data_IF_819788342636
#
_entry.id   IF_819788342636
#
_cell.length_a   1.000
_cell.length_b   1.000
_cell.length_c   1.000
_cell.angle_alpha   90.00
_cell.angle_beta   90.00
_cell.angle_gamma   90.00
#
_symmetry.space_group_name_H-M   'P 1'
#
loop_
_entity.id
_entity.type
_entity.pdbx_description
1 polymer ?
#
# COMPACT_ATOMS: atom_id res chain seq x y z
N UNK A 1 -23.30 28.62 -7.14
CA UNK A 1 -21.85 29.32 -6.36
C UNK A 1 -20.87 29.46 -7.45
N UNK A 2 -20.77 30.44 -7.09
CA UNK A 2 -19.66 31.41 -8.81
C UNK A 2 -18.59 30.76 -8.88
N UNK A 3 -17.89 30.53 -10.09
CA UNK A 3 -16.97 29.88 -10.35
C UNK A 3 -15.97 31.05 -10.33
N UNK A 4 -14.91 30.90 -9.21
CA UNK A 4 -13.48 31.74 -9.29
C UNK A 4 -12.64 31.94 -10.16
N UNK A 5 -13.11 33.20 -10.94
CA UNK A 5 -11.62 33.71 -12.00
C UNK A 5 -10.66 33.83 -11.26
N UNK A 6 -9.09 33.18 -11.70
CA UNK A 6 -8.07 33.97 -11.00
C UNK A 6 -8.05 35.40 -9.76
N UNK A 7 -7.85 35.77 -9.14
CA UNK A 7 -7.37 37.03 -8.37
C UNK A 7 -6.77 38.25 -9.20
N UNK A 8 -5.63 37.23 -9.84
CA UNK A 8 -4.83 38.11 -10.46
C UNK A 8 -4.84 38.26 -12.71
N UNK A 9 -6.19 37.76 -12.38
CA UNK A 9 -6.46 38.21 -14.14
C UNK A 9 -7.62 39.36 -14.09
N UNK A 10 -6.78 40.72 -14.62
CA UNK A 10 -7.47 42.19 -15.25
C UNK A 10 -7.79 41.91 -16.51
N UNK A 11 -8.72 42.69 -16.93
CA UNK A 11 -9.43 43.05 -18.05
C UNK A 11 -8.73 44.39 -18.60
N UNK A 12 -8.26 44.41 -20.06
CA UNK A 12 -7.84 45.77 -20.35
C UNK A 12 -8.43 45.88 -21.63
N UNK A 13 -8.12 47.13 -22.25
CA UNK A 13 -9.26 47.56 -23.42
C UNK A 13 -8.75 46.93 -24.54
N UNK A 14 -7.57 46.17 -24.86
CA UNK A 14 -6.91 45.27 -25.79
C UNK A 14 -6.48 43.68 -25.08
N UNK A 15 -6.71 43.06 -24.24
CA UNK A 15 -7.45 41.79 -23.65
C UNK A 15 -7.16 41.97 -22.23
N UNK A 16 -6.68 40.61 -21.63
CA UNK A 16 -6.57 40.12 -20.52
C UNK A 16 -4.48 40.18 -19.69
N UNK A 17 -4.53 40.43 -18.58
CA UNK A 17 -3.10 40.66 -18.11
C UNK A 17 -3.14 39.95 -17.12
N UNK A 18 -1.97 39.43 -16.88
CA UNK A 18 -1.86 38.61 -15.28
C UNK A 18 -1.06 39.98 -14.54
N UNK A 19 -1.66 40.18 -13.69
CA UNK A 19 -1.47 41.09 -12.61
C UNK A 19 0.33 41.00 -12.23
N UNK A 20 0.61 39.70 -12.06
CA UNK A 20 1.33 38.83 -11.01
C UNK A 20 2.80 39.02 -11.62
N UNK A 21 2.27 39.29 -12.90
CA UNK A 21 3.79 39.45 -13.81
C UNK A 21 3.61 39.90 -15.18
N UNK A 22 2.26 41.00 -14.81
CA UNK A 22 2.80 42.44 -16.23
C UNK A 22 2.20 41.73 -17.62
N UNK A 23 2.10 40.76 -17.58
CA UNK A 23 1.84 39.33 -19.15
C UNK A 23 0.79 39.85 -19.50
N UNK A 24 0.83 40.12 -20.86
CA UNK A 24 -0.79 39.48 -21.76
C UNK A 24 -0.77 37.88 -21.68
N UNK A 25 -2.60 37.80 -20.78
CA UNK A 25 -2.71 36.34 -21.25
C UNK A 25 -3.50 35.86 -21.81
N UNK A 26 -3.98 34.88 -22.78
CA UNK A 26 -5.70 34.32 -22.65
C UNK A 26 -5.48 33.47 -21.83
N UNK A 27 -6.95 33.92 -21.44
CA UNK A 27 -7.61 32.89 -20.69
C UNK A 27 -8.16 31.83 -20.67
N UNK A 28 -8.67 32.10 -22.34
CA UNK A 28 -9.07 30.59 -22.82
C UNK A 28 -8.24 29.16 -22.82
N UNK A 29 -6.61 29.68 -22.97
CA UNK A 29 -5.67 28.74 -23.48
C UNK A 29 -4.73 28.56 -21.57
N UNK A 30 -4.71 29.36 -20.96
CA UNK A 30 -4.19 29.16 -19.92
C UNK A 30 -5.16 29.16 -18.47
N UNK A 31 -4.56 28.52 -17.73
CA UNK A 31 -5.05 28.01 -16.26
C UNK A 31 -6.11 29.19 -15.54
N UNK A 32 -6.27 30.54 -15.97
CA UNK A 32 -6.34 31.88 -15.69
C UNK A 32 -8.08 31.32 -15.21
N UNK A 33 -9.11 30.79 -15.90
CA UNK A 33 -10.47 30.10 -16.14
C UNK A 33 -10.52 28.85 -15.95
N UNK A 34 -11.26 28.33 -14.45
CA UNK A 34 -11.50 27.45 -14.06
C UNK A 34 -10.62 26.85 -12.76
N UNK A 35 -9.46 26.29 -13.08
CA UNK A 35 -8.18 26.19 -12.48
C UNK A 35 -7.19 26.45 -12.36
N UNK A 36 -7.27 27.79 -12.03
CA UNK A 36 -5.95 29.06 -11.72
C UNK A 36 -5.26 28.32 -10.12
N UNK A 37 -5.80 27.41 -9.41
CA UNK A 37 -5.03 27.00 -8.15
C UNK A 37 -3.91 26.03 -8.24
N UNK A 38 -4.66 25.93 -9.74
CA UNK A 38 -3.27 24.73 -10.48
C UNK A 38 -1.64 25.74 -10.94
N UNK A 39 -2.14 27.04 -10.93
CA UNK A 39 -1.22 28.08 -11.95
C UNK A 39 0.13 28.18 -11.05
N UNK A 40 0.99 27.51 -11.78
CA UNK A 40 2.33 28.07 -11.02
C UNK A 40 3.02 29.25 -10.36
N UNK A 41 2.72 30.28 -11.18
CA UNK A 41 2.77 31.57 -10.96
C UNK A 41 1.94 31.70 -9.71
N UNK A 42 0.44 31.92 -9.83
CA UNK A 42 -0.66 31.82 -8.50
C UNK A 42 -0.43 31.34 -7.32
N UNK A 43 -0.01 29.44 -7.32
CA UNK A 43 0.66 29.03 -6.49
C UNK A 43 2.03 29.66 -5.39
N UNK A 44 3.27 30.17 -6.49
CA UNK A 44 4.14 31.16 -5.84
C UNK A 44 3.99 32.09 -5.34
N UNK A 45 3.07 33.41 -5.39
CA UNK A 45 2.56 34.23 -5.18
C UNK A 45 1.74 34.06 -3.87
N UNK A 46 0.97 32.87 -3.52
CA UNK A 46 0.13 32.73 -2.30
C UNK A 46 1.15 31.91 -1.47
N UNK A 47 1.94 31.03 -1.89
CA UNK A 47 2.93 30.85 -0.66
C UNK A 47 4.28 32.18 0.02
N UNK A 48 4.26 33.07 -1.04
CA UNK A 48 5.03 34.24 -1.03
C UNK A 48 4.18 35.14 -0.14
N UNK A 49 2.85 35.40 -0.11
CA UNK A 49 1.69 36.00 0.60
C UNK A 49 1.77 35.76 1.90
N UNK A 50 1.74 34.23 1.75
CA UNK A 50 1.95 33.76 3.88
C UNK A 50 2.97 33.71 4.22
N UNK A 51 4.12 34.33 3.20
CA UNK A 51 5.53 34.29 4.17
C UNK A 51 5.49 36.21 4.62
N UNK A 52 4.52 36.76 3.75
CA UNK A 52 4.90 38.29 4.44
C UNK A 52 4.16 38.28 5.12
N UNK A 53 2.87 37.88 5.61
CA UNK A 53 1.99 37.88 6.80
C UNK A 53 3.02 37.43 8.31
N UNK A 54 4.03 36.57 8.41
CA UNK A 54 4.79 35.81 8.84
C UNK A 54 6.27 36.70 9.18
N UNK A 55 6.34 37.77 8.43
CA UNK A 55 7.60 39.08 8.84
C UNK A 55 7.35 40.08 9.33
N UNK A 56 5.96 40.47 9.40
CA UNK A 56 5.37 41.75 9.90
C UNK A 56 5.30 42.07 11.51
N UNK A 57 5.67 41.39 11.95
CA UNK A 57 5.84 41.12 13.59
C UNK A 57 7.16 41.11 13.97
N UNK A 58 7.61 41.97 13.54
CA UNK A 58 8.71 42.70 14.91
C UNK A 58 8.86 44.44 14.28
N UNK A 59 8.34 44.99 15.91
CA UNK A 59 8.53 46.44 15.75
C UNK A 59 9.76 47.07 16.70
N UNK A 60 10.02 48.48 17.11
CA UNK A 60 11.83 48.67 15.89
C UNK A 60 12.94 48.92 16.91
N UNK A 61 13.60 49.31 16.24
CA UNK A 61 15.10 50.35 17.30
C UNK A 61 15.41 51.12 16.17
N UNK A 62 15.88 52.53 16.40
CA UNK A 62 15.99 54.09 15.59
C UNK A 62 17.20 54.31 15.77
N UNK A 63 17.16 55.20 14.84
CA UNK A 63 18.45 56.20 14.47
C UNK A 63 20.16 55.78 14.36
N UNK A 64 21.07 56.82 13.25
CA UNK A 64 21.18 57.81 13.36
C UNK A 64 21.37 58.10 11.68
N UNK A 65 21.16 59.42 11.26
CA UNK A 65 21.39 60.32 10.21
C UNK A 65 22.87 60.90 10.22
N UNK A 66 23.85 61.09 9.37
CA UNK A 66 23.83 62.07 8.59
C UNK A 66 25.02 61.98 7.28
N UNK A 67 25.02 62.87 6.08
CA UNK A 67 25.31 62.69 4.66
C UNK A 67 26.89 63.36 4.34
N UNK A 68 27.49 63.29 3.93
CA UNK A 68 28.37 64.54 3.42
C UNK A 68 28.62 64.46 1.53
N UNK A 69 28.46 65.27 0.87
CA UNK A 69 28.60 65.45 -0.15
C UNK A 69 30.04 66.46 -0.56
N UNK A 70 30.84 65.56 -1.83
CA UNK A 70 31.79 66.97 -2.55
C UNK A 70 31.70 66.02 -3.74
N UNK A 71 31.28 66.48 -4.91
CA UNK A 71 32.35 66.70 -5.62
C UNK A 71 32.72 67.36 -6.22
N UNK A 72 34.23 66.99 -7.25
CA UNK A 72 34.30 67.75 -8.85
C UNK A 72 35.63 66.56 -9.17
N UNK A 73 35.68 66.14 -9.67
CA UNK A 73 35.79 65.95 -11.45
C UNK A 73 37.73 65.15 -11.27
N UNK A 74 37.09 63.98 -12.32
CA UNK A 74 37.55 63.79 -13.70
C UNK A 74 38.92 63.58 -14.20
N UNK A 75 39.59 62.33 -14.53
CA UNK A 75 40.31 62.42 -15.81
C UNK A 75 40.49 60.86 -15.92
N UNK A 76 39.79 59.92 -16.75
CA UNK A 76 40.42 59.12 -17.46
C UNK A 76 41.68 58.30 -17.44
N UNK A 77 41.45 57.10 -16.56
CA UNK A 77 41.84 55.99 -16.60
C UNK A 77 41.21 54.78 -16.89
N UNK A 78 40.55 54.23 -17.49
CA UNK A 78 39.25 53.05 -17.01
C UNK A 78 38.11 52.47 -18.51
N UNK A 79 39.36 52.69 -19.81
CA UNK A 79 39.19 52.11 -21.20
C UNK A 79 39.72 50.90 -21.27
N UNK A 80 39.91 49.94 -19.86
CA UNK A 80 40.22 48.50 -20.00
C UNK A 80 39.87 47.54 -18.88
N UNK A 81 38.82 48.20 -18.19
CA UNK A 81 38.14 47.19 -17.39
C UNK A 81 37.02 46.95 -17.69
N UNK A 82 36.21 47.25 -18.69
CA UNK A 82 35.08 47.00 -19.34
C UNK A 82 34.75 46.24 -20.32
N UNK A 83 35.88 45.94 -21.30
CA UNK A 83 35.71 44.75 -21.74
C UNK A 83 35.59 42.98 -21.21
N UNK A 84 36.06 42.95 -20.26
CA UNK A 84 36.23 42.12 -19.36
C UNK A 84 35.15 41.41 -18.65
N UNK A 85 33.74 42.16 -18.23
CA UNK A 85 33.15 41.50 -17.35
C UNK A 85 31.57 41.06 -18.85
N UNK A 86 32.23 41.01 -19.45
CA UNK A 86 30.56 40.89 -20.61
C UNK A 86 31.37 39.25 -21.38
N UNK A 87 31.85 38.79 -21.24
CA UNK A 87 32.15 37.16 -21.64
C UNK A 87 31.84 36.10 -20.98
N UNK A 88 31.51 36.09 -19.63
CA UNK A 88 31.25 34.92 -19.38
C UNK A 88 29.63 35.23 -18.56
N UNK A 89 28.41 35.62 -18.97
CA UNK A 89 27.31 35.40 -18.13
C UNK A 89 26.92 34.03 -19.15
N UNK A 90 27.93 32.83 -18.89
CA UNK A 90 27.19 31.56 -18.74
C UNK A 90 25.57 32.09 -19.04
N UNK A 91 24.16 31.89 -19.68
CA UNK A 91 23.05 31.67 -20.01
C UNK A 91 23.21 30.31 -19.45
N UNK A 92 22.80 30.80 -18.35
CA UNK A 92 22.03 29.40 -17.57
C UNK A 92 20.24 29.97 -18.02
N UNK A 93 19.94 28.84 -19.11
CA UNK A 93 18.78 28.64 -19.53
C UNK A 93 18.09 28.03 -18.32
N UNK A 94 17.36 28.74 -17.42
CA UNK A 94 16.68 28.65 -16.69
C UNK A 94 15.64 27.85 -17.49
N UNK A 95 15.32 26.32 -16.64
CA UNK A 95 15.22 24.93 -17.06
C UNK A 95 13.58 25.46 -17.67
N UNK A 96 13.25 24.76 -19.34
CA UNK A 96 12.02 25.56 -19.53
C UNK A 96 11.17 25.20 -18.83
N UNK A 97 9.90 25.59 -18.79
CA UNK A 97 8.67 25.52 -17.79
C UNK A 97 8.48 24.37 -18.15
N UNK A 98 8.59 23.46 -18.99
CA UNK A 98 8.11 22.32 -19.57
C UNK A 98 8.92 21.09 -18.77
N UNK A 99 10.73 21.55 -18.73
CA UNK A 99 11.40 20.54 -18.53
C UNK A 99 10.93 19.63 -16.63
N UNK A 100 10.96 21.48 -15.84
CA UNK A 100 10.26 21.48 -14.90
C UNK A 100 9.50 20.67 -14.35
N UNK A 101 8.03 20.89 -15.03
CA UNK A 101 7.01 20.06 -15.10
C UNK A 101 7.22 18.47 -15.60
N UNK A 102 7.76 17.95 -16.64
CA UNK A 102 8.84 16.70 -16.82
C UNK A 102 9.50 16.59 -15.68
N UNK A 103 10.09 16.74 -15.23
CA UNK A 103 11.42 16.80 -13.77
C UNK A 103 10.12 16.56 -12.69
N UNK A 104 8.81 17.25 -12.58
CA UNK A 104 7.78 16.48 -11.47
C UNK A 104 7.69 15.85 -12.02
N UNK A 105 6.51 15.36 -12.89
CA UNK A 105 6.30 13.89 -13.15
C UNK A 105 6.97 13.24 -13.17
N UNK A 106 8.04 12.77 -13.37
CA UNK A 106 8.72 11.98 -13.40
C UNK A 106 8.97 11.70 -11.98
N UNK A 107 9.30 12.52 -10.89
CA UNK A 107 9.74 12.53 -9.39
C UNK A 107 8.32 11.55 -9.14
N UNK A 108 7.33 12.44 -8.91
CA UNK A 108 5.63 11.55 -9.20
C UNK A 108 5.78 9.88 -9.42
N UNK A 109 6.27 10.11 -10.71
CA UNK A 109 5.94 8.59 -11.55
C UNK A 109 7.30 7.61 -10.67
N UNK A 110 8.31 8.00 -10.20
CA UNK A 110 9.34 7.08 -9.90
C UNK A 110 8.86 6.82 -8.38
N UNK A 111 8.60 7.59 -7.04
CA UNK A 111 7.47 7.16 -6.46
C UNK A 111 6.43 6.00 -6.63
N UNK A 112 5.83 5.92 -7.38
CA UNK A 112 4.78 5.12 -7.75
C UNK A 112 5.55 3.99 -8.44
N UNK A 113 6.57 3.82 -8.85
CA UNK A 113 7.17 2.33 -9.20
C UNK A 113 8.13 2.12 -8.63
N UNK A 114 8.72 2.60 -7.60
CA UNK A 114 9.48 1.74 -6.25
C UNK A 114 8.38 1.46 -5.58
N UNK A 115 7.30 1.75 -5.75
CA UNK A 115 6.29 2.00 -3.92
C UNK A 115 5.83 0.48 -5.03
N UNK A 116 5.49 0.25 -6.20
CA UNK A 116 4.61 -1.05 -6.66
C UNK A 116 5.71 -1.91 -6.67
N UNK A 117 7.18 -1.91 -7.23
CA UNK A 117 8.17 -2.79 -6.57
C UNK A 117 8.07 -3.25 -4.94
N UNK A 118 8.28 -2.38 -4.23
CA UNK A 118 8.33 -2.98 -2.97
C UNK A 118 7.15 -3.96 -2.24
N UNK A 119 5.42 -3.45 -3.35
CA UNK A 119 4.49 -4.31 -2.60
C UNK A 119 5.03 -5.61 -3.43
N UNK A 120 5.20 -5.53 -4.69
CA UNK A 120 6.11 -6.84 -5.28
C UNK A 120 6.60 -7.80 -4.89
N UNK A 121 7.54 -7.54 -3.93
CA UNK A 121 8.86 -7.80 -2.83
C UNK A 121 7.91 -8.43 -2.20
N UNK A 122 7.28 -7.76 -1.61
CA UNK A 122 6.50 -8.10 -0.17
C UNK A 122 5.78 -9.41 -0.64
N UNK A 123 4.87 -9.33 -1.46
CA UNK A 123 3.94 -10.37 -2.24
C UNK A 123 4.98 -11.51 -2.39
N UNK A 124 5.92 -11.87 -3.19
CA UNK A 124 6.89 -12.63 -3.01
C UNK A 124 7.50 -13.26 -1.78
N UNK A 125 7.91 -12.51 -1.01
CA UNK A 125 8.00 -12.85 0.58
C UNK A 125 7.15 -13.33 0.94
N UNK A 126 5.63 -13.44 0.81
CA UNK A 126 4.94 -14.03 1.35
C UNK A 126 4.28 -14.98 0.86
N UNK A 127 4.11 -15.34 -0.31
CA UNK A 127 4.09 -16.74 -1.26
C UNK A 127 5.23 -17.72 -0.81
N UNK A 128 6.40 -17.00 -0.74
CA UNK A 128 7.70 -18.13 -0.36
C UNK A 128 7.24 -18.46 1.28
N UNK A 129 7.10 -17.52 2.00
CA UNK A 129 7.19 -18.05 3.31
C UNK A 129 5.97 -19.10 3.35
N UNK A 130 4.52 -18.72 2.45
CA UNK A 130 3.68 -19.90 2.89
C UNK A 130 3.96 -20.93 2.12
N UNK A 131 4.87 -21.23 1.05
CA UNK A 131 4.87 -22.39 0.23
C UNK A 131 5.84 -22.94 1.33
N UNK A 132 7.07 -22.46 1.76
CA UNK A 132 7.81 -23.00 3.08
C UNK A 132 7.11 -23.72 4.33
N UNK A 133 6.03 -23.10 4.81
CA UNK A 133 5.32 -23.50 6.08
C UNK A 133 4.65 -24.80 5.11
N UNK A 134 3.86 -24.63 4.35
CA UNK A 134 3.29 -25.66 3.80
C UNK A 134 3.95 -27.07 3.81
N UNK A 135 5.20 -26.61 2.86
CA UNK A 135 6.25 -27.99 2.78
C UNK A 135 6.43 -28.43 4.29
N UNK A 136 6.97 -27.98 5.26
CA UNK A 136 7.49 -28.16 6.54
C UNK A 136 6.31 -29.43 7.11
N UNK A 137 4.99 -28.19 7.12
CA UNK A 137 3.95 -29.07 7.51
C UNK A 137 3.49 -30.03 7.39
N UNK A 138 3.48 -30.47 5.79
CA UNK A 138 2.81 -31.84 5.21
C UNK A 138 3.76 -32.52 5.23
N UNK A 139 5.17 -32.49 5.40
CA UNK A 139 6.39 -33.10 6.20
C UNK A 139 5.96 -34.14 7.54
N UNK A 140 5.62 -32.86 8.20
CA UNK A 140 5.36 -33.48 9.94
C UNK A 140 3.83 -33.66 9.96
N UNK A 141 2.86 -33.83 8.69
CA UNK A 141 1.45 -33.61 9.38
C UNK A 141 1.20 -35.56 9.39
N UNK A 142 1.77 -36.18 8.59
CA UNK A 142 1.83 -37.54 8.68
C UNK A 142 2.04 -38.25 9.60
N UNK A 143 2.95 -37.28 10.45
CA UNK A 143 3.82 -38.22 11.48
C UNK A 143 2.82 -37.56 13.13
N UNK A 144 2.78 -36.26 12.71
CA UNK A 144 1.85 -35.97 13.77
C UNK A 144 0.52 -36.50 14.07
N UNK A 145 -0.05 -36.96 12.99
CA UNK A 145 -1.48 -37.77 12.76
C UNK A 145 -1.10 -38.84 13.36
N UNK A 146 -0.25 -39.70 13.45
CA UNK A 146 -0.10 -40.99 13.55
C UNK A 146 0.13 -41.19 15.53
N UNK A 147 0.99 -39.75 15.83
CA UNK A 147 0.87 -39.96 17.21
C UNK A 147 -0.48 -39.66 17.52
N UNK A 148 -1.12 -38.89 16.91
CA UNK A 148 -2.41 -38.51 17.66
C UNK A 148 -3.20 -39.70 17.57
N UNK A 149 -3.38 -40.94 16.49
CA UNK A 149 -3.91 -42.15 16.68
C UNK A 149 -3.31 -43.08 17.55
N UNK A 150 -2.30 -43.30 17.74
CA UNK A 150 -1.27 -44.38 19.03
C UNK A 150 -2.28 -43.57 19.94
N UNK A 151 -2.14 -41.90 20.67
CA UNK A 151 -2.88 -41.83 21.39
C UNK A 151 -3.91 -41.83 21.46
N UNK A 152 -5.37 -42.18 20.82
CA UNK A 152 -6.58 -42.07 20.72
C UNK A 152 -6.79 -43.73 21.17
N UNK A 153 -5.79 -44.52 20.35
CA UNK A 153 -5.74 -46.20 20.53
C UNK A 153 -5.12 -46.63 22.33
N UNK A 154 -4.02 -45.89 22.53
CA UNK A 154 -4.60 -46.08 23.99
C UNK A 154 -5.34 -45.55 25.19
N UNK A 155 -6.23 -44.58 25.02
CA UNK A 155 -7.03 -43.90 25.53
C UNK A 155 -8.29 -44.96 24.96
N UNK A 156 -8.51 -45.83 24.05
CA UNK A 156 -9.54 -46.71 23.81
C UNK A 156 -9.42 -47.99 25.03
N UNK A 157 -7.60 -48.35 24.65
CA UNK A 157 -7.33 -49.48 25.58
C UNK A 157 -7.52 -49.37 27.12
N UNK A 158 -6.93 -48.19 27.57
CA UNK A 158 -7.68 -47.78 29.33
C UNK A 158 -9.22 -47.86 29.52
N UNK A 159 -10.61 -47.62 28.34
CA UNK A 159 -11.55 -47.62 28.22
C UNK A 159 -12.27 -49.23 28.68
N UNK A 160 -11.05 -50.04 27.85
CA UNK A 160 -11.67 -51.34 27.85
C UNK A 160 -11.14 -51.96 29.15
N UNK A 161 -9.63 -51.65 29.64
CA UNK A 161 -9.21 -52.02 30.38
C UNK A 161 -10.06 -51.80 32.07
N UNK A 162 -10.75 -50.73 31.86
CA UNK A 162 -11.67 -49.82 32.76
C UNK A 162 -12.50 -51.13 33.54
N UNK A 163 -13.44 -51.40 31.79
CA UNK A 163 -14.60 -51.88 31.92
C UNK A 163 -13.94 -53.50 32.30
N UNK A 164 -13.20 -54.28 31.85
CA UNK A 164 -12.55 -55.45 32.04
C UNK A 164 -12.67 -55.11 33.81
N UNK A 165 -11.77 -54.36 34.60
CA UNK A 165 -11.87 -53.86 36.16
C UNK A 165 -13.36 -54.42 36.48
N UNK A 166 -14.36 -53.46 36.03
CA UNK A 166 -15.58 -53.24 36.40
C UNK A 166 -16.35 -54.69 36.23
N UNK A 167 -16.05 -55.70 35.62
CA UNK A 167 -16.32 -56.92 34.96
C UNK A 167 -16.06 -57.95 36.01
N UNK A 168 -14.66 -57.84 36.22
CA UNK A 168 -13.87 -58.48 37.47
C UNK A 168 -14.48 -58.40 38.54
N UNK A 169 -15.04 -57.16 38.72
CA UNK A 169 -15.37 -56.67 40.43
C UNK A 169 -16.82 -57.74 40.51
N UNK A 170 -17.84 -57.10 39.32
CA UNK A 170 -19.24 -57.76 39.16
C UNK A 170 -19.48 -59.32 39.25
N UNK A 171 -18.33 -59.90 38.84
CA UNK A 171 -18.28 -61.44 39.13
C UNK A 171 -17.46 -61.63 40.35
N UNK A 172 -17.26 -61.09 41.33
CA UNK A 172 -16.38 -61.17 42.79
C UNK A 172 -15.06 -61.70 42.84
N UNK A 173 -14.60 -61.34 41.11
CA UNK A 173 -13.26 -62.34 40.92
C UNK A 173 -11.96 -60.92 42.23
N UNK A 174 -12.33 -59.79 42.17
CA UNK A 174 -12.00 -58.58 42.98
C UNK A 174 -12.50 -58.20 44.17
N UNK A 175 -11.93 -57.55 45.24
CA UNK A 175 -11.98 -57.14 46.28
C UNK A 175 -12.73 -55.94 46.13
N UNK A 176 -13.19 -55.47 47.18
CA UNK A 176 -13.50 -53.58 46.74
C UNK A 176 -12.39 -53.05 47.11
N UNK A 177 -11.04 -52.65 48.03
CA UNK A 177 -10.30 -52.44 48.03
C UNK A 177 -9.24 -52.04 46.88
N UNK A 178 -9.26 -53.27 46.23
CA UNK A 178 -7.88 -53.47 44.82
C UNK A 178 -8.91 -53.31 44.06
N UNK A 179 -10.45 -53.37 43.29
CA UNK A 179 -11.10 -52.82 42.60
C UNK A 179 -10.70 -51.41 42.80
N UNK A 180 -11.21 -50.61 43.69
CA UNK A 180 -11.29 -49.20 43.99
C UNK A 180 -10.28 -48.38 43.47
N UNK A 181 -8.90 -48.82 43.79
CA UNK A 181 -7.35 -48.16 43.96
C UNK A 181 -6.91 -48.65 42.10
N UNK A 182 -7.57 -49.94 41.09
CA UNK A 182 -7.34 -50.47 39.85
C UNK A 182 -8.45 -49.24 38.75
N UNK A 183 -9.74 -49.03 39.87
CA UNK A 183 -10.01 -47.91 38.79
C UNK A 183 -9.70 -46.68 38.74
N UNK A 184 -9.13 -45.99 40.34
CA UNK A 184 -8.68 -44.81 40.80
C UNK A 184 -7.37 -44.35 39.80
N UNK A 185 -6.60 -45.36 39.45
CA UNK A 185 -5.04 -45.33 38.92
C UNK A 185 -5.28 -45.25 37.39
N UNK A 186 -6.44 -46.12 36.90
CA UNK A 186 -6.94 -45.84 35.37
C UNK A 186 -7.86 -44.99 35.00
N UNK A 187 -8.19 -44.37 35.63
CA UNK A 187 -9.17 -43.23 35.59
C UNK A 187 -8.29 -42.10 35.39
N UNK A 188 -7.49 -41.66 36.47
CA UNK A 188 -5.90 -40.70 36.62
C UNK A 188 -5.60 -40.71 34.67
N UNK A 189 -4.74 -41.89 34.85
CA UNK A 189 -4.64 -42.08 33.29
C UNK A 189 -5.20 -41.55 32.25
N UNK A 190 -6.54 -42.25 32.28
CA UNK A 190 -7.35 -41.52 31.05
C UNK A 190 -7.63 -40.14 30.94
N UNK A 191 -7.67 -39.45 32.06
CA UNK A 191 -8.01 -38.03 32.33
C UNK A 191 -7.00 -37.17 31.52
N UNK A 192 -6.11 -37.48 32.02
CA UNK A 192 -4.59 -37.19 31.86
C UNK A 192 -4.41 -36.96 30.34
N UNK A 193 -5.00 -38.04 29.66
CA UNK A 193 -4.37 -38.30 28.52
C UNK A 193 -5.52 -37.89 27.65
N UNK A 194 -6.71 -38.38 28.01
CA UNK A 194 -8.06 -37.79 26.99
C UNK A 194 -7.56 -36.38 27.11
N UNK A 195 -7.24 -35.30 28.22
CA UNK A 195 -6.96 -33.72 27.93
C UNK A 195 -6.16 -33.56 27.27
N UNK A 196 -5.20 -34.26 27.40
CA UNK A 196 -3.69 -33.68 26.43
C UNK A 196 -4.16 -34.34 25.42
N UNK A 197 -4.43 -34.87 24.71
CA UNK A 197 -5.13 -35.48 23.62
C UNK A 197 -6.32 -34.80 22.92
N UNK A 198 -6.94 -34.20 23.82
CA UNK A 198 -8.04 -33.59 23.30
C UNK A 198 -7.32 -31.81 22.73
N UNK A 199 -6.12 -31.28 23.27
CA UNK A 199 -5.73 -29.99 23.73
C UNK A 199 -4.75 -30.22 22.26
N UNK A 200 -3.83 -31.30 21.89
CA UNK A 200 -2.90 -31.67 20.82
C UNK A 200 -3.72 -31.57 19.49
N UNK A 201 -4.91 -32.48 19.44
CA UNK A 201 -6.22 -32.74 18.31
C UNK A 201 -6.58 -31.07 18.08
N UNK A 202 -6.58 -30.49 18.81
CA UNK A 202 -7.39 -29.01 18.62
C UNK A 202 -6.58 -27.96 17.96
N UNK A 203 -5.28 -28.27 18.41
CA UNK A 203 -3.89 -27.16 18.02
C UNK A 203 -3.51 -27.85 16.65
N UNK A 204 -3.24 -29.21 16.41
CA UNK A 204 -3.18 -29.74 15.37
C UNK A 204 -4.44 -29.10 14.13
N UNK A 205 -5.63 -29.47 14.27
CA UNK A 205 -6.51 -28.98 13.68
C UNK A 205 -6.58 -27.08 13.14
N UNK A 206 -6.10 -26.60 14.19
CA UNK A 206 -6.46 -25.11 13.90
C UNK A 206 -4.87 -24.51 12.89
N UNK A 207 -3.71 -25.39 13.58
CA UNK A 207 -3.30 -25.52 12.41
C UNK A 207 -2.76 -25.60 11.26
N UNK A 208 -3.45 -26.87 10.77
CA UNK A 208 -3.69 -27.52 9.83
C UNK A 208 -4.63 -25.96 8.73
N UNK A 209 -6.54 -25.38 9.37
CA UNK A 209 -6.60 -24.49 8.95
C UNK A 209 -6.26 -23.30 8.55
N UNK A 210 -5.30 -22.60 9.54
CA UNK A 210 -4.76 -21.58 9.19
C UNK A 210 -3.67 -21.79 8.02
N UNK A 211 -2.62 -22.56 8.07
CA UNK A 211 -2.02 -22.94 6.90
C UNK A 211 -2.76 -22.76 5.38
N UNK A 212 -3.98 -23.43 5.87
CA UNK A 212 -4.87 -24.14 4.35
C UNK A 212 -5.67 -22.71 3.73
N UNK A 213 -5.99 -21.77 4.80
CA UNK A 213 -6.38 -20.10 4.32
C UNK A 213 -5.41 -19.42 3.71
N UNK A 214 -3.94 -19.52 4.04
CA UNK A 214 -3.29 -18.89 3.88
C UNK A 214 -2.55 -19.32 2.32
N UNK A 215 -2.03 -20.78 2.35
CA UNK A 215 -2.04 -21.53 0.91
C UNK A 215 -3.48 -21.25 -0.32
N UNK A 216 -4.96 -21.38 0.25
CA UNK A 216 -5.62 -20.92 -0.23
C UNK A 216 -5.71 -19.34 -0.68
N UNK A 217 -5.00 -18.70 -0.20
CA UNK A 217 -5.09 -17.33 -0.65
C UNK A 217 -4.07 -17.03 -1.50
N UNK A 218 -2.96 -17.54 -1.49
CA UNK A 218 -1.88 -17.80 -2.59
C UNK A 218 -2.53 -18.22 -3.51
N UNK A 219 -2.89 -19.32 -3.75
CA UNK A 219 -3.56 -20.15 -5.17
C UNK A 219 -4.45 -18.59 -5.76
N UNK A 220 -5.15 -18.45 -4.83
CA UNK A 220 -6.52 -17.58 -5.74
C UNK A 220 -5.52 -16.10 -6.63
N UNK A 221 -4.98 -15.38 -5.44
CA UNK A 221 -4.01 -14.45 -5.75
C UNK A 221 -2.97 -14.80 -7.04
N UNK A 222 -2.09 -15.77 -7.19
CA UNK A 222 -1.22 -15.98 -7.59
C UNK A 222 -2.19 -16.40 -8.96
N UNK A 223 -0.97 -15.40 -10.36
CA UNK A 223 -1.54 -15.53 -11.67
C UNK A 223 -1.22 -16.60 -12.02
N UNK A 224 -1.67 -18.27 -12.13
CA UNK A 224 -1.80 -18.56 -13.29
C UNK A 224 -1.98 -17.98 -14.70
N UNK A 225 -1.57 -18.98 -15.28
CA UNK A 225 -1.48 -18.75 -17.47
C UNK A 225 -2.66 -18.60 -17.44
N UNK A 226 -3.93 -18.99 -17.05
CA UNK A 226 -5.25 -19.47 -17.79
C UNK A 226 -5.77 -17.98 -16.83
N UNK A 227 -5.86 -17.74 -15.47
CA UNK A 227 -6.36 -16.51 -14.63
C UNK A 227 -5.98 -15.71 -15.32
N UNK A 228 -4.89 -15.23 -15.20
CA UNK A 228 -4.43 -14.40 -16.16
C UNK A 228 -4.64 -13.66 -17.33
N UNK A 229 -4.79 -14.32 -18.18
CA UNK A 229 -5.67 -14.51 -19.55
C UNK A 229 -6.73 -13.72 -19.02
N UNK A 230 -7.79 -14.67 -18.22
CA UNK A 230 -9.01 -14.01 -17.70
C UNK A 230 -9.10 -12.76 -17.46
N UNK A 231 -8.06 -12.27 -16.32
CA UNK A 231 -7.78 -11.71 -15.95
C UNK A 231 -7.90 -10.06 -17.04
N UNK A 232 -6.70 -10.21 -17.73
CA UNK A 232 -6.22 -9.27 -19.07
C UNK A 232 -7.10 -8.97 -20.23
N UNK A 233 -8.33 -10.34 -20.10
CA UNK A 233 -9.36 -10.29 -20.85
C UNK A 233 -10.83 -9.35 -20.06
N UNK A 234 -10.71 -9.63 -19.23
CA UNK A 234 -11.86 -8.50 -18.23
C UNK A 234 -11.39 -7.23 -18.43
N UNK A 235 -9.79 -6.89 -17.97
CA UNK A 235 -9.08 -5.61 -18.16
C UNK A 235 -9.80 -4.68 -19.19
N UNK A 236 -9.57 -5.65 -20.33
CA UNK A 236 -9.67 -5.36 -22.04
C UNK A 236 -10.77 -4.56 -21.97
N UNK A 237 -11.98 -5.57 -21.68
CA UNK A 237 -13.52 -5.57 -21.90
C UNK A 237 -13.56 -4.19 -21.28
N UNK A 238 -12.93 -4.06 -19.62
CA UNK A 238 -13.21 -2.49 -19.13
C UNK A 238 -13.09 -1.57 -19.55
N UNK A 239 -12.06 -1.65 -20.48
CA UNK A 239 -11.12 -0.41 -21.30
C UNK A 239 -12.15 -0.21 -22.55
N UNK A 240 -12.76 -1.09 -23.01
CA UNK A 240 -13.62 -1.35 -24.64
C UNK A 240 -14.63 -0.48 -23.68
N UNK A 241 -15.57 -1.11 -22.65
CA UNK A 241 -16.70 -0.53 -22.29
C UNK A 241 -16.78 0.89 -21.93
N UNK A 242 -15.52 1.60 -21.47
CA UNK A 242 -14.94 2.88 -21.19
C UNK A 242 -15.09 3.81 -22.05
N UNK A 243 -14.50 3.25 -23.45
CA UNK A 243 -14.22 4.06 -24.15
C UNK A 243 -15.71 3.72 -25.39
N UNK A 244 -16.63 3.36 -24.78
CA UNK A 244 -17.78 2.94 -25.89
C UNK A 244 -18.05 1.99 -26.95
N UNK A 245 -16.79 1.40 -27.06
CA UNK A 245 -16.71 0.39 -27.77
C UNK A 245 -17.61 -0.79 -27.99
N UNK A 246 -17.70 -1.12 -26.53
CA UNK A 246 -19.18 -2.29 -26.62
C UNK A 246 -20.24 -1.60 -25.89
N UNK A 247 -21.24 -2.03 -26.69
CA UNK A 247 -22.98 -1.77 -25.24
C UNK A 247 -22.46 -2.40 -23.94
N UNK A 248 -23.48 -2.03 -23.17
CA UNK A 248 -23.85 -2.17 -22.06
C UNK A 248 -24.15 -3.72 -21.57
N UNK A 249 -25.02 -3.87 -22.54
CA UNK A 249 -25.61 -5.33 -22.57
C UNK A 249 -24.24 -6.55 -22.57
N UNK A 250 -23.88 -6.08 -24.04
CA UNK A 250 -22.39 -7.23 -24.13
C UNK A 250 -21.71 -7.01 -23.31
N UNK A 251 -20.97 -5.77 -22.59
CA UNK A 251 -20.38 -5.65 -21.47
C UNK A 251 -20.56 -6.72 -20.52
N UNK A 252 -21.88 -6.66 -20.33
CA UNK A 252 -23.09 -6.88 -18.98
C UNK A 252 -22.50 -8.87 -18.66
N UNK A 253 -22.81 -9.29 -20.01
CA UNK A 253 -22.82 -10.52 -20.36
C UNK A 253 -21.45 -11.39 -20.47
N UNK A 254 -20.23 -10.84 -20.89
CA UNK A 254 -19.05 -11.01 -21.22
C UNK A 254 -18.38 -10.77 -19.93
N UNK A 255 -18.51 -9.85 -19.22
CA UNK A 255 -18.34 -9.68 -17.62
C UNK A 255 -18.75 -10.69 -16.98
N UNK A 256 -19.82 -11.05 -16.63
CA UNK A 256 -20.63 -12.35 -16.59
C UNK A 256 -20.44 -13.71 -16.68
N UNK A 257 -19.56 -13.93 -17.70
CA UNK A 257 -19.09 -15.24 -18.30
C UNK A 257 -17.49 -15.40 -18.15
N UNK A 258 -16.77 -14.50 -17.75
CA UNK A 258 -15.62 -14.50 -17.41
C UNK A 258 -15.44 -14.47 -16.08
N UNK A 259 -16.46 -13.60 -15.04
CA UNK A 259 -16.19 -13.69 -13.27
C UNK A 259 -17.01 -15.28 -13.43
N UNK A 260 -17.60 -16.14 -14.00
CA UNK A 260 -18.02 -17.64 -13.64
C UNK A 260 -17.16 -18.36 -13.95
N UNK A 261 -15.74 -18.01 -15.16
CA UNK A 261 -14.97 -18.80 -15.67
C UNK A 261 -13.44 -18.75 -14.03
N UNK A 262 -13.64 -17.45 -13.99
CA UNK A 262 -12.77 -17.25 -12.31
C UNK A 262 -13.45 -17.47 -11.12
N UNK A 263 -14.51 -17.99 -10.79
CA UNK A 263 -15.18 -18.55 -9.78
C UNK A 263 -15.64 -20.27 -10.12
N UNK A 264 -14.97 -20.48 -11.30
CA UNK A 264 -15.67 -21.91 -11.33
C UNK A 264 -14.74 -22.70 -11.87
N UNK A 265 -13.99 -23.53 -10.87
CA UNK A 265 -12.91 -24.55 -11.11
C UNK A 265 -12.79 -25.25 -9.51
N UNK A 266 -13.51 -25.88 -9.85
CA UNK A 266 -13.93 -27.03 -8.57
C UNK A 266 -12.23 -27.36 -7.26
#
# INVERSE_FOLDING_TARGET
MSRPVCPALRRTETGFICEYTGKPVNPFAWYCLLDYYTCPIYVAQVKEGKRVEAKAEIKPIEIEEKPEEKRIEVEEVEEKAVEKILEKRELLELPEPEDAIIEHVSQMLSKFESGVKNLDSKWRDYEDSVNSVRYDWEKSKAVLSQYLTILERMISRFNIDLKEVELRRNSGILDESTYLKLKDDLNRKLEKLSVKYSELKSKFSEIDNVIYQHVKRVIITTPTPEVSRLRISLARLEDMYREGRVSKEVYIKLKSELERLLGGST
#
